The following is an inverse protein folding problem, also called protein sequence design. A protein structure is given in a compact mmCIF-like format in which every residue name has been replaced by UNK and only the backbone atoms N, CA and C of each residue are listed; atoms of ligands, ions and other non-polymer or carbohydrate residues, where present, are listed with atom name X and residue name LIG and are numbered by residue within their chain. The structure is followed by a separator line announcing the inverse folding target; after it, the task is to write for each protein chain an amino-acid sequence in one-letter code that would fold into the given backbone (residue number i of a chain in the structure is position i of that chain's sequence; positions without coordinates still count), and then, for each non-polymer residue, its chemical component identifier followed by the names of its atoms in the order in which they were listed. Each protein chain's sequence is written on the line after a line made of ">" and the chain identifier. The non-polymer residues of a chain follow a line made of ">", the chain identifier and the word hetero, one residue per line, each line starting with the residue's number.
data_IF_243325734119
#
_entry.id   IF_243325734119
#
_cell.length_a   1.000
_cell.length_b   1.000
_cell.length_c   1.000
_cell.angle_alpha   90.00
_cell.angle_beta   90.00
_cell.angle_gamma   90.00
#
_symmetry.space_group_name_H-M   'P 1'
#
loop_
_entity.id
_entity.type
_entity.pdbx_description
1 polymer ?
#
# COMPACT_ATOMS: atom_id res chain seq x y z
N UNK A 1 -34.08 35.45 -55.32
CA UNK A 1 -34.97 34.66 -54.77
C UNK A 1 -33.43 33.77 -54.00
N UNK A 2 -33.11 34.20 -53.05
CA UNK A 2 -32.05 33.45 -52.51
C UNK A 2 -32.61 32.69 -51.32
N UNK A 3 -32.47 31.03 -51.79
CA UNK A 3 -33.12 29.93 -50.52
C UNK A 3 -32.23 29.85 -49.74
N UNK A 4 -32.07 30.33 -48.73
CA UNK A 4 -31.28 30.21 -47.44
C UNK A 4 -31.85 29.37 -46.86
N UNK A 5 -30.24 27.85 -46.76
CA UNK A 5 -30.74 26.80 -46.35
C UNK A 5 -31.00 26.46 -44.72
N UNK A 6 -32.30 25.93 -44.57
CA UNK A 6 -32.28 26.19 -43.05
C UNK A 6 -31.53 24.90 -42.08
N UNK A 7 -30.33 24.73 -42.60
CA UNK A 7 -29.30 24.08 -42.05
C UNK A 7 -28.37 24.57 -41.10
N UNK A 8 -28.26 25.72 -41.85
CA UNK A 8 -27.36 26.72 -41.19
C UNK A 8 -27.24 27.63 -40.19
N UNK A 9 -28.30 27.63 -39.84
CA UNK A 9 -28.67 28.55 -38.42
C UNK A 9 -28.91 27.67 -37.36
N UNK A 10 -29.44 26.26 -37.27
CA UNK A 10 -29.38 25.39 -36.39
C UNK A 10 -27.98 24.74 -36.02
N UNK A 11 -26.68 24.96 -37.08
CA UNK A 11 -25.37 24.82 -36.33
C UNK A 11 -24.66 25.84 -35.37
N UNK A 12 -25.15 27.22 -35.85
CA UNK A 12 -24.65 28.33 -35.45
C UNK A 12 -25.05 28.58 -34.03
N UNK A 13 -27.00 28.31 -34.17
CA UNK A 13 -27.60 28.69 -32.63
C UNK A 13 -27.08 27.14 -31.90
N UNK A 14 -26.56 26.14 -32.22
CA UNK A 14 -26.09 25.20 -31.09
C UNK A 14 -24.88 25.24 -30.85
N UNK A 15 -23.66 25.86 -31.86
CA UNK A 15 -22.76 26.32 -31.25
C UNK A 15 -22.79 27.66 -30.24
N UNK A 16 -23.59 28.79 -30.26
CA UNK A 16 -23.79 29.52 -29.01
C UNK A 16 -24.47 29.19 -28.11
N UNK A 17 -25.34 28.28 -28.18
CA UNK A 17 -25.74 27.34 -26.90
C UNK A 17 -24.91 26.57 -26.37
N UNK A 18 -23.87 26.04 -27.32
CA UNK A 18 -22.74 25.61 -26.66
C UNK A 18 -22.01 26.19 -26.07
N UNK A 19 -21.82 27.42 -26.32
CA UNK A 19 -20.77 28.32 -25.67
C UNK A 19 -21.39 29.00 -24.55
N UNK A 20 -22.78 29.00 -24.34
CA UNK A 20 -23.27 30.12 -23.26
C UNK A 20 -23.31 28.48 -22.38
N UNK A 21 -23.87 27.14 -22.78
CA UNK A 21 -23.60 25.88 -21.48
C UNK A 21 -22.63 26.17 -21.24
N UNK A 22 -21.31 26.37 -21.87
CA UNK A 22 -19.94 25.89 -21.44
C UNK A 22 -19.81 26.15 -20.07
N UNK A 23 -19.59 27.28 -19.37
CA UNK A 23 -20.01 27.88 -17.95
C UNK A 23 -20.85 27.05 -17.03
N UNK A 24 -21.75 26.51 -17.13
CA UNK A 24 -22.51 25.26 -16.58
C UNK A 24 -21.51 24.30 -16.25
N UNK A 25 -20.70 23.86 -17.76
CA UNK A 25 -20.05 22.21 -17.29
C UNK A 25 -18.07 23.17 -17.26
N UNK A 26 -17.83 24.05 -17.10
CA UNK A 26 -16.59 24.12 -16.35
C UNK A 26 -16.77 24.47 -14.85
N UNK A 27 -18.03 24.91 -14.06
CA UNK A 27 -18.24 24.95 -12.48
C UNK A 27 -18.35 22.99 -11.99
N UNK A 28 -19.06 22.21 -12.68
CA UNK A 28 -18.55 20.61 -11.85
C UNK A 28 -16.92 20.56 -11.94
N UNK A 29 -16.60 20.75 -13.22
CA UNK A 29 -15.21 19.73 -13.48
C UNK A 29 -14.24 21.06 -12.62
N UNK A 30 -14.06 22.24 -12.25
CA UNK A 30 -13.22 22.97 -11.62
C UNK A 30 -13.67 22.90 -10.44
N UNK A 31 -14.73 22.44 -9.53
CA UNK A 31 -14.89 21.62 -8.54
C UNK A 31 -14.26 20.32 -8.17
N UNK A 32 -14.59 19.29 -9.37
CA UNK A 32 -14.17 17.90 -9.11
C UNK A 32 -12.55 17.99 -8.78
N UNK A 33 -12.03 18.88 -9.75
CA UNK A 33 -10.59 19.25 -10.17
C UNK A 33 -9.96 19.64 -8.74
N UNK A 34 -10.48 20.46 -8.08
CA UNK A 34 -10.53 20.86 -6.72
C UNK A 34 -10.13 20.15 -5.66
N UNK A 35 -11.85 19.20 -5.99
CA UNK A 35 -11.42 18.69 -4.54
C UNK A 35 -10.28 17.23 -5.13
N UNK A 36 -10.07 16.66 -6.25
CA UNK A 36 -9.41 15.87 -6.17
C UNK A 36 -7.92 16.28 -6.14
N UNK A 37 -7.71 17.78 -5.98
CA UNK A 37 -6.19 18.42 -6.07
C UNK A 37 -5.65 18.35 -4.47
N UNK A 38 -7.33 18.96 -3.71
CA UNK A 38 -6.95 18.96 -1.94
C UNK A 38 -6.69 17.12 -1.70
N UNK A 39 -7.65 16.29 -2.72
CA UNK A 39 -7.22 15.29 -2.22
C UNK A 39 -5.49 14.07 -2.25
N UNK A 40 -4.86 14.88 -3.41
CA UNK A 40 -3.94 14.26 -3.93
C UNK A 40 -2.92 14.91 -3.05
N UNK A 41 -3.14 16.35 -2.34
CA UNK A 41 -2.31 16.86 -1.17
C UNK A 41 -2.44 16.04 0.13
N UNK A 42 -3.65 15.41 0.87
CA UNK A 42 -3.78 14.96 1.90
C UNK A 42 -3.67 13.55 1.92
N UNK A 43 -3.36 13.11 0.37
CA UNK A 43 -3.11 11.88 0.69
C UNK A 43 -1.53 11.52 1.02
N UNK A 44 -1.42 10.99 2.19
CA UNK A 44 -0.27 10.38 2.64
C UNK A 44 0.37 9.52 1.75
N UNK A 45 1.73 9.30 1.55
CA UNK A 45 2.29 8.49 0.64
C UNK A 45 2.81 7.15 1.57
N UNK A 46 2.21 6.19 1.55
CA UNK A 46 2.75 5.14 2.11
C UNK A 46 3.87 4.47 0.83
N UNK A 47 4.76 3.85 1.41
CA UNK A 47 5.80 2.87 1.04
C UNK A 47 5.87 1.77 1.54
N UNK A 48 5.53 0.94 0.47
CA UNK A 48 5.67 -0.90 0.94
C UNK A 48 7.27 -1.56 0.69
N UNK A 49 7.90 -1.79 1.84
CA UNK A 49 8.73 -2.71 1.16
C UNK A 49 8.17 -4.06 1.68
N UNK A 50 8.38 -5.04 0.09
CA UNK A 50 7.90 -6.50 0.18
C UNK A 50 9.27 -7.06 -0.17
N UNK A 51 9.94 -8.07 0.49
CA UNK A 51 10.51 -9.34 0.91
C UNK A 51 10.32 -10.72 0.46
N UNK A 52 10.00 -11.55 -0.53
CA UNK A 52 9.96 -12.67 -1.03
C UNK A 52 10.97 -13.46 -0.52
N UNK A 53 10.86 -14.79 0.36
CA UNK A 53 11.30 -15.63 1.33
C UNK A 53 10.81 -16.94 0.58
N UNK A 54 11.50 -17.76 0.05
CA UNK A 54 11.17 -19.38 0.24
C UNK A 54 11.49 -20.01 1.77
N UNK A 55 10.33 -20.42 1.77
CA UNK A 55 10.98 -21.24 3.40
C UNK A 55 10.98 -23.45 3.09
N UNK A 56 11.86 -23.77 3.56
CA UNK A 56 12.04 -24.99 3.38
C UNK A 56 12.19 -25.19 5.38
N UNK A 57 11.40 -26.71 5.19
CA UNK A 57 11.31 -27.05 6.50
C UNK A 57 12.86 -27.87 6.66
N UNK A 58 13.67 -27.43 6.97
CA UNK A 58 15.04 -27.79 7.96
C UNK A 58 14.23 -28.80 9.05
N UNK A 59 14.14 -28.68 9.32
CA UNK A 59 13.77 -29.36 10.93
C UNK A 59 13.22 -31.08 10.57
N UNK A 60 12.18 -31.12 9.18
CA UNK A 60 12.13 -32.30 9.16
C UNK A 60 12.57 -32.77 7.98
N UNK A 61 13.61 -31.89 7.48
CA UNK A 61 14.73 -32.62 6.52
C UNK A 61 15.29 -33.87 6.63
N UNK A 62 15.63 -34.34 7.76
CA UNK A 62 16.56 -35.67 7.97
C UNK A 62 15.63 -36.61 7.24
N UNK A 63 14.46 -36.61 6.76
CA UNK A 63 13.94 -37.96 6.02
C UNK A 63 13.42 -37.63 4.53
N UNK A 64 13.01 -36.25 4.07
CA UNK A 64 12.52 -36.11 2.85
C UNK A 64 12.79 -34.60 2.12
N UNK A 65 14.02 -34.02 2.65
CA UNK A 65 14.67 -33.24 1.71
C UNK A 65 13.73 -31.42 1.75
N UNK A 66 13.41 -31.26 3.29
CA UNK A 66 13.09 -29.99 3.19
C UNK A 66 11.67 -29.14 3.03
N UNK A 67 10.49 -30.51 2.74
CA UNK A 67 9.53 -29.94 2.19
C UNK A 67 8.03 -30.28 3.17
N UNK A 68 7.03 -29.22 3.69
CA UNK A 68 5.80 -29.29 3.96
C UNK A 68 5.61 -30.41 3.89
N UNK A 69 5.03 -31.40 5.07
CA UNK A 69 4.63 -32.64 5.10
C UNK A 69 3.22 -31.93 5.04
N UNK A 70 2.62 -31.19 5.38
CA UNK A 70 1.21 -30.63 5.51
C UNK A 70 0.76 -29.53 5.23
N UNK A 71 -0.34 -28.63 4.49
CA UNK A 71 -0.93 -27.67 4.25
C UNK A 71 -0.81 -26.77 5.95
N UNK A 72 -1.43 -27.67 6.81
CA UNK A 72 -1.22 -26.93 7.88
C UNK A 72 0.20 -26.95 8.65
N UNK A 73 0.90 -27.94 8.76
CA UNK A 73 2.10 -27.26 9.16
C UNK A 73 2.82 -26.13 8.54
N UNK A 74 2.14 -25.57 6.95
CA UNK A 74 2.96 -24.93 6.64
C UNK A 74 2.34 -23.31 6.95
N UNK A 75 0.87 -23.86 7.15
CA UNK A 75 0.13 -22.69 8.11
C UNK A 75 0.48 -22.20 9.29
N UNK A 76 1.13 -23.50 9.84
CA UNK A 76 1.18 -22.94 11.45
C UNK A 76 2.95 -22.43 11.95
N UNK A 77 3.73 -22.66 10.59
CA UNK A 77 4.76 -22.20 10.44
C UNK A 77 4.73 -20.62 9.96
N UNK A 78 3.70 -20.57 9.21
CA UNK A 78 3.78 -19.03 8.83
C UNK A 78 2.67 -18.17 9.96
N UNK A 79 2.13 -18.56 10.50
CA UNK A 79 1.68 -17.75 11.59
C UNK A 79 2.91 -17.63 12.98
N UNK A 80 3.21 -18.34 13.05
CA UNK A 80 4.80 -18.50 14.02
C UNK A 80 5.91 -17.46 13.35
N UNK A 81 6.00 -17.23 11.89
CA UNK A 81 6.70 -16.27 11.38
C UNK A 81 5.82 -15.11 11.79
N UNK A 82 4.78 -14.92 11.56
CA UNK A 82 4.59 -13.56 11.77
C UNK A 82 4.64 -13.16 13.41
N UNK A 83 4.33 -14.11 13.91
CA UNK A 83 4.68 -13.75 15.35
C UNK A 83 5.55 -13.67 15.76
N UNK A 84 6.77 -13.97 15.46
CA UNK A 84 8.10 -13.94 15.71
C UNK A 84 8.06 -12.84 14.90
N UNK A 85 7.79 -12.10 13.54
CA UNK A 85 8.28 -10.67 12.81
C UNK A 85 7.55 -9.88 13.93
N UNK A 86 6.85 -10.03 14.34
CA UNK A 86 5.64 -9.06 15.60
C UNK A 86 6.71 -8.79 16.96
N UNK A 87 7.25 -9.91 17.39
CA UNK A 87 7.68 -9.65 18.79
C UNK A 87 8.40 -8.72 18.86
N UNK A 88 7.69 -8.01 20.22
CA UNK A 88 8.31 -7.12 20.83
C UNK A 88 10.40 -7.13 20.55
N UNK A 89 10.55 -7.79 21.22
CA UNK A 89 12.05 -8.24 20.91
C UNK A 89 12.55 -7.91 19.77
N UNK A 90 12.06 -8.81 18.77
CA UNK A 90 12.76 -8.42 17.51
C UNK A 90 12.39 -7.34 16.55
N UNK A 91 11.46 -6.97 16.67
CA UNK A 91 10.86 -4.85 16.38
C UNK A 91 12.11 -4.08 17.17
N UNK A 92 12.44 -4.32 18.36
CA UNK A 92 13.38 -3.50 19.07
C UNK A 92 14.37 -3.56 18.60
N UNK A 93 15.39 -5.06 19.04
CA UNK A 93 16.91 -5.05 18.27
C UNK A 93 16.82 -4.57 16.46
N UNK A 94 16.08 -5.16 15.73
CA UNK A 94 15.43 -4.14 14.10
C UNK A 94 15.25 -2.64 14.10
N UNK A 95 15.05 -2.34 15.43
CA UNK A 95 14.91 -0.54 14.78
C UNK A 95 16.24 0.07 15.79
N UNK A 96 16.83 -0.67 17.01
CA UNK A 96 18.28 -0.27 17.47
C UNK A 96 19.35 -0.37 15.99
N UNK A 97 19.11 -1.46 15.14
CA UNK A 97 19.96 -1.66 13.71
C UNK A 97 19.53 -1.08 12.94
N UNK A 98 18.91 -0.45 12.36
CA UNK A 98 18.57 -0.15 11.74
C UNK A 98 18.68 1.59 11.92
N UNK A 99 18.95 2.02 13.56
CA UNK A 99 19.47 3.04 13.77
C UNK A 99 17.88 3.94 13.60
N UNK A 100 18.33 5.07 14.13
CA UNK A 100 17.41 6.57 14.44
C UNK A 100 17.07 7.03 13.11
N UNK A 101 15.64 7.45 12.49
CA UNK A 101 15.34 8.39 11.60
C UNK A 101 15.91 9.67 11.38
N UNK A 102 16.35 10.33 10.10
CA UNK A 102 16.61 11.71 10.23
C UNK A 102 16.10 12.59 11.19
N UNK A 103 14.76 12.11 10.90
CA UNK A 103 13.79 13.26 11.00
C UNK A 103 12.84 12.87 12.42
N UNK A 104 13.13 11.56 13.17
CA UNK A 104 12.60 11.28 14.23
C UNK A 104 12.50 12.09 15.16
N UNK A 105 11.37 12.74 16.03
CA UNK A 105 11.93 13.67 17.07
C UNK A 105 12.80 13.47 17.92
N UNK A 106 13.39 14.57 18.44
CA UNK A 106 14.28 14.44 19.80
C UNK A 106 14.17 14.10 20.41
N UNK A 107 13.54 12.72 20.85
CA UNK A 107 13.68 11.48 21.40
C UNK A 107 14.57 11.32 22.58
N UNK A 108 15.19 11.43 23.61
CA UNK A 108 16.03 11.60 24.19
C UNK A 108 16.47 10.08 24.21
N UNK A 109 15.36 9.18 24.13
CA UNK A 109 15.65 7.22 24.26
C UNK A 109 14.95 6.84 22.71
N UNK A 110 15.94 6.12 22.54
CA UNK A 110 15.32 5.42 21.10
C UNK A 110 15.92 3.88 21.40
N UNK A 111 15.06 2.81 21.07
CA UNK A 111 13.40 3.17 20.30
C UNK A 111 12.88 3.44 21.63
N UNK A 112 11.45 4.33 21.46
CA UNK A 112 10.24 4.30 22.69
C UNK A 112 9.19 2.98 22.07
N UNK A 113 8.68 3.10 23.47
CA UNK A 113 7.36 1.73 23.06
C UNK A 113 6.16 2.18 22.50
N UNK A 114 6.44 3.51 21.84
CA UNK A 114 5.39 4.15 20.83
C UNK A 114 5.76 3.90 19.27
N UNK A 115 7.26 3.63 18.87
CA UNK A 115 7.65 3.18 18.15
C UNK A 115 8.34 1.78 17.74
N UNK A 116 7.69 1.15 18.22
CA UNK A 116 7.70 -0.39 18.62
C UNK A 116 6.53 -0.95 18.05
N UNK A 117 5.60 -0.25 18.82
CA UNK A 117 3.86 -0.93 18.53
C UNK A 117 3.63 0.12 17.00
N UNK A 118 4.10 1.18 16.89
CA UNK A 118 4.16 1.50 15.00
C UNK A 118 4.46 0.97 14.35
N UNK A 119 5.71 0.26 14.52
CA UNK A 119 6.12 -0.90 13.86
C UNK A 119 5.87 -2.20 13.51
N UNK A 120 5.15 -2.72 14.60
CA UNK A 120 4.63 -3.94 14.70
C UNK A 120 3.40 -4.22 14.24
N UNK A 121 2.19 -3.16 14.25
CA UNK A 121 1.01 -2.75 13.00
C UNK A 121 1.18 -3.28 11.96
N UNK A 122 2.41 -2.53 11.22
CA UNK A 122 3.00 -2.40 10.01
C UNK A 122 3.74 -3.22 9.39
N UNK A 123 4.12 -4.24 9.97
CA UNK A 123 4.50 -5.90 9.72
C UNK A 123 3.60 -6.45 9.47
N UNK A 124 4.15 -6.72 7.79
CA UNK A 124 2.34 -7.97 7.43
C UNK A 124 3.22 -8.96 6.78
N UNK A 125 3.01 -10.43 7.13
CA UNK A 125 3.37 -11.98 6.45
C UNK A 125 2.49 -11.85 5.52
N UNK A 126 2.54 -12.47 3.97
CA UNK A 126 1.70 -12.41 3.25
C UNK A 126 1.74 -13.59 2.15
N UNK A 127 0.63 -14.57 1.78
CA UNK A 127 0.87 -15.67 0.86
C UNK A 127 0.91 -14.53 -0.47
N UNK A 128 1.28 -15.15 -1.42
CA UNK A 128 1.45 -15.00 -2.68
C UNK A 128 0.46 -15.12 -3.62
N UNK A 129 -0.32 -13.57 -4.12
CA UNK A 129 -0.98 -13.70 -4.99
C UNK A 129 -2.30 -14.05 -4.64
N UNK A 130 -2.71 -13.92 -2.86
CA UNK A 130 -3.85 -14.10 -2.19
C UNK A 130 -4.54 -15.31 -2.74
N UNK A 131 -3.51 -16.27 -2.38
CA UNK A 131 -4.08 -18.16 -2.37
C UNK A 131 -3.72 -18.05 -0.94
N UNK A 132 -4.74 -18.68 -0.68
CA UNK A 132 -5.00 -19.07 0.79
C UNK A 132 -3.17 -19.80 1.35
N UNK A 133 -3.28 -19.98 2.51
CA UNK A 133 -2.06 -20.35 3.70
C UNK A 133 -1.71 -21.70 3.17
N UNK A 134 -0.65 -22.10 2.94
CA UNK A 134 -0.24 -23.53 2.46
C UNK A 134 -0.34 -24.20 1.43
N UNK A 135 -1.25 -23.30 0.29
CA UNK A 135 -0.32 -23.82 -1.30
C UNK A 135 0.97 -23.36 -2.09
N UNK A 136 1.77 -22.18 -1.03
CA UNK A 136 2.84 -22.25 -2.45
C UNK A 136 4.31 -22.43 -1.34
N UNK A 137 5.19 -22.62 -1.78
CA UNK A 137 6.97 -22.75 -0.58
C UNK A 137 6.98 -21.41 -0.15
N UNK A 138 6.26 -20.12 -1.02
CA UNK A 138 7.18 -18.89 -1.13
C UNK A 138 6.02 -17.89 0.04
N UNK A 139 6.96 -17.00 0.42
CA UNK A 139 5.98 -16.30 1.62
C UNK A 139 7.15 -14.52 1.25
N UNK A 140 5.55 -13.50 1.58
CA UNK A 140 5.87 -12.07 0.85
C UNK A 140 6.64 -11.76 2.97
N UNK A 141 7.23 -10.80 3.71
CA UNK A 141 7.45 -10.08 4.33
C UNK A 141 7.19 -8.91 4.10
N UNK A 142 5.96 -8.16 4.55
CA UNK A 142 5.75 -6.37 4.13
C UNK A 142 6.05 -5.77 5.15
N UNK A 143 6.63 -4.65 4.51
CA UNK A 143 6.54 -3.68 5.63
C UNK A 143 6.05 -2.75 5.21
N UNK A 144 4.64 -1.87 5.80
CA UNK A 144 4.62 -0.18 5.44
C UNK A 144 5.05 0.53 5.91
N UNK A 145 5.47 1.87 5.62
CA UNK A 145 6.21 2.92 5.68
C UNK A 145 5.45 4.17 5.42
N UNK A 146 4.82 4.76 6.19
CA UNK A 146 4.31 6.08 6.09
C UNK A 146 5.07 6.88 5.75
N UNK A 147 4.69 7.98 4.91
CA UNK A 147 6.02 9.17 4.85
C UNK A 147 6.06 9.59 5.66
N UNK A 148 5.52 9.98 6.95
CA UNK A 148 6.02 10.59 8.01
C UNK A 148 7.19 10.09 8.62
N UNK A 149 7.50 9.26 8.57
CA UNK A 149 8.82 8.52 8.93
C UNK A 149 9.98 8.66 8.42
N UNK A 150 10.14 8.92 7.15
CA UNK A 150 11.50 8.99 6.04
C UNK A 150 11.52 9.98 5.31
N UNK A 151 10.69 11.03 5.30
CA UNK A 151 11.02 12.40 4.87
C UNK A 151 11.93 13.15 5.52
#
# INVERSE_FOLDING_TARGET
>A
MTHSSPLQQTTLNLLKAFRACCWLWIIPTVLFTTIATIYAFTRTRSWEASQALVVRDEAAALDRGGRFDSIDSMQAFQETLQEVARSPIVVTETLKQLGRPPRAHKAKRWPTEEDVESLQEEINVRAPQGSQFGRTEVIYLAVKLCAWLVG
#
